data_IF_920857822979
#
_entry.id   IF_920857822979
#
_cell.length_a   1.000
_cell.length_b   1.000
_cell.length_c   1.000
_cell.angle_alpha   90.00
_cell.angle_beta   90.00
_cell.angle_gamma   90.00
#
_symmetry.space_group_name_H-M   'P 1'
#
loop_
_entity.id
_entity.type
_entity.pdbx_description
1 polymer ?
#
# COMPACT_ATOMS: atom_id res chain seq x y z
N UNK A 1 -28.41 -6.76 -25.96
CA UNK A 1 -27.45 -6.08 -25.67
C UNK A 1 -28.78 -5.92 -24.33
N UNK A 2 -30.05 -5.33 -25.06
CA UNK A 2 -30.75 -4.25 -23.68
C UNK A 2 -31.34 -5.55 -22.62
N UNK A 3 -31.28 -6.73 -22.72
CA UNK A 3 -32.16 -7.58 -21.56
C UNK A 3 -30.60 -7.96 -20.62
N UNK A 4 -29.52 -8.06 -21.67
CA UNK A 4 -28.33 -8.29 -20.40
C UNK A 4 -28.19 -6.98 -19.01
N UNK A 5 -28.68 -5.93 -19.92
CA UNK A 5 -28.21 -4.65 -18.93
C UNK A 5 -29.79 -4.23 -17.97
N UNK A 6 -30.60 -5.19 -18.30
CA UNK A 6 -31.67 -4.61 -17.68
C UNK A 6 -31.45 -5.82 -16.39
N UNK A 7 -31.33 -7.08 -17.14
CA UNK A 7 -31.08 -7.93 -15.91
C UNK A 7 -30.00 -7.43 -14.46
N UNK A 8 -28.99 -6.90 -14.86
CA UNK A 8 -28.11 -6.36 -14.45
C UNK A 8 -28.28 -5.68 -13.40
N UNK A 9 -29.23 -4.30 -14.10
CA UNK A 9 -29.22 -3.52 -13.26
C UNK A 9 -30.84 -3.55 -11.94
N UNK A 10 -31.31 -4.80 -12.55
CA UNK A 10 -32.21 -5.54 -11.35
C UNK A 10 -31.43 -6.23 -10.34
N UNK A 11 -30.25 -7.23 -10.29
CA UNK A 11 -29.84 -7.74 -9.44
C UNK A 11 -29.11 -6.56 -8.76
N UNK A 12 -28.30 -5.65 -9.05
CA UNK A 12 -27.58 -4.36 -8.49
C UNK A 12 -28.98 -3.86 -7.62
N UNK A 13 -30.22 -3.62 -8.07
CA UNK A 13 -31.34 -3.02 -7.57
C UNK A 13 -31.42 -3.98 -6.14
N UNK A 14 -31.39 -5.33 -6.61
CA UNK A 14 -31.46 -6.55 -5.69
C UNK A 14 -30.61 -6.32 -4.14
N UNK A 15 -29.89 -6.48 -4.98
CA UNK A 15 -28.48 -6.34 -3.96
C UNK A 15 -28.37 -5.10 -3.05
N UNK A 16 -28.55 -3.90 -3.67
CA UNK A 16 -28.35 -2.95 -2.88
C UNK A 16 -29.81 -2.76 -1.70
N UNK A 17 -30.94 -2.93 -2.22
CA UNK A 17 -32.36 -3.05 -1.09
C UNK A 17 -31.70 -4.41 -0.29
N UNK A 18 -30.87 -5.52 -0.25
CA UNK A 18 -30.63 -6.11 0.32
C UNK A 18 -29.91 -5.85 1.33
N UNK A 19 -28.57 -5.51 0.96
CA UNK A 19 -27.78 -4.42 1.99
C UNK A 19 -28.38 -3.45 2.94
N UNK A 20 -29.27 -2.71 2.11
CA UNK A 20 -30.14 -1.85 3.13
C UNK A 20 -31.14 -2.49 4.12
N UNK A 21 -31.76 -3.86 3.96
CA UNK A 21 -32.21 -4.40 4.33
C UNK A 21 -31.56 -4.92 5.71
N UNK A 22 -30.51 -5.58 5.20
CA UNK A 22 -29.09 -6.14 6.58
C UNK A 22 -29.16 -4.84 7.48
N UNK A 23 -28.47 -3.52 6.79
CA UNK A 23 -27.86 -2.15 7.72
C UNK A 23 -28.84 -1.78 8.87
N UNK A 24 -30.64 -2.14 8.11
CA UNK A 24 -31.68 -1.55 8.83
C UNK A 24 -32.00 -2.79 10.36
N UNK A 25 -31.63 -3.81 9.65
CA UNK A 25 -32.21 -4.83 10.84
C UNK A 25 -31.38 -5.10 11.46
N UNK A 26 -29.59 -4.63 11.65
CA UNK A 26 -28.53 -4.63 12.43
C UNK A 26 -28.89 -3.25 13.56
N UNK A 27 -29.48 -2.36 13.09
CA UNK A 27 -29.52 -0.88 13.01
C UNK A 27 -30.76 -0.72 14.66
N UNK A 28 -31.85 -1.98 15.12
CA UNK A 28 -32.46 -2.42 15.65
C UNK A 28 -31.57 -2.73 17.41
N UNK A 29 -30.32 -2.96 17.76
CA UNK A 29 -29.93 -3.35 18.55
C UNK A 29 -28.48 -2.98 18.83
N UNK A 30 -28.49 -1.80 18.09
CA UNK A 30 -26.98 -0.81 18.35
C UNK A 30 -27.32 0.49 19.51
N UNK A 31 -26.44 0.45 20.40
CA UNK A 31 -26.86 1.46 20.91
C UNK A 31 -26.44 2.84 20.99
N UNK A 32 -25.23 3.02 19.80
CA UNK A 32 -24.69 4.14 19.07
C UNK A 32 -24.85 3.73 17.83
N UNK A 33 -25.42 4.50 16.79
CA UNK A 33 -25.15 4.67 15.80
C UNK A 33 -24.93 6.05 15.34
N UNK A 34 -24.03 6.22 13.98
CA UNK A 34 -23.16 7.47 13.73
C UNK A 34 -23.30 6.69 11.47
N UNK A 35 -23.71 8.35 11.47
CA UNK A 35 -23.16 7.99 10.01
C UNK A 35 -22.27 8.94 9.39
N UNK A 36 -21.54 8.62 8.62
CA UNK A 36 -20.34 9.90 8.11
C UNK A 36 -20.16 9.88 6.23
N UNK A 37 -19.81 10.57 6.25
CA UNK A 37 -19.55 11.28 4.39
C UNK A 37 -18.43 10.93 4.65
N UNK A 38 -17.17 10.26 4.31
CA UNK A 38 -15.40 10.15 4.30
C UNK A 38 -15.21 10.15 2.95
N UNK A 39 -14.85 11.43 2.59
CA UNK A 39 -14.07 12.20 1.68
C UNK A 39 -12.32 12.07 1.62
N UNK A 40 -12.03 11.65 1.11
CA UNK A 40 -10.44 11.53 0.98
C UNK A 40 -10.23 12.41 -0.22
N UNK A 41 -9.28 12.97 -0.33
CA UNK A 41 -8.81 13.62 -1.54
C UNK A 41 -6.95 13.71 -1.56
N UNK A 42 -6.53 12.98 -3.13
CA UNK A 42 -4.83 13.07 -2.76
C UNK A 42 -4.55 13.32 -4.22
N UNK A 43 -3.24 14.19 -4.13
CA UNK A 43 -2.82 15.06 -4.86
C UNK A 43 -1.18 14.44 -5.08
N UNK A 44 -1.04 14.15 -6.42
CA UNK A 44 1.06 13.57 -6.22
C UNK A 44 0.86 13.42 -7.24
N UNK A 45 2.59 13.94 -7.21
CA UNK A 45 3.12 14.36 -8.13
C UNK A 45 4.90 13.41 -8.05
N UNK A 46 5.15 12.38 -8.83
CA UNK A 46 6.53 11.49 -8.55
C UNK A 46 7.19 11.79 -10.14
N UNK A 47 8.27 12.18 -10.42
CA UNK A 47 8.94 12.58 -10.92
C UNK A 47 10.62 11.86 -11.14
N UNK A 48 10.35 10.50 -11.80
CA UNK A 48 11.68 9.60 -11.47
C UNK A 48 12.65 9.82 -12.38
N UNK A 49 13.80 10.37 -12.84
CA UNK A 49 14.44 10.37 -13.57
C UNK A 49 15.59 8.54 -13.88
N UNK A 50 15.55 8.10 -14.53
CA UNK A 50 16.50 6.91 -14.80
C UNK A 50 17.48 7.04 -16.15
N UNK A 51 17.85 8.30 -16.70
CA UNK A 51 18.16 8.21 -17.53
C UNK A 51 19.87 7.37 -17.63
N UNK A 52 20.04 6.84 -18.59
CA UNK A 52 21.01 5.67 -18.98
C UNK A 52 20.86 4.82 -18.29
N UNK A 53 20.06 4.61 -17.55
CA UNK A 53 19.96 3.35 -16.68
C UNK A 53 19.25 2.34 -17.12
N UNK A 54 19.47 0.37 -17.06
CA UNK A 54 18.97 -0.17 -17.04
C UNK A 54 17.52 -0.53 -16.48
N UNK A 55 17.64 0.16 -15.21
CA UNK A 55 16.85 -0.33 -13.91
C UNK A 55 15.82 0.08 -13.93
N UNK A 56 15.18 0.79 -14.86
CA UNK A 56 13.81 1.26 -15.00
C UNK A 56 13.78 2.60 -16.20
N UNK A 57 12.38 2.56 -16.76
CA UNK A 57 11.67 3.74 -17.44
C UNK A 57 12.00 5.53 -16.80
N UNK A 58 11.95 6.68 -17.23
CA UNK A 58 12.11 7.59 -16.54
C UNK A 58 10.37 7.71 -16.67
N UNK A 59 9.92 8.30 -15.76
CA UNK A 59 8.29 8.35 -15.34
C UNK A 59 7.93 9.33 -14.63
N UNK A 60 7.11 9.71 -14.94
CA UNK A 60 5.97 11.19 -14.11
C UNK A 60 4.95 10.88 -13.93
N UNK A 61 4.70 10.22 -12.69
CA UNK A 61 3.06 10.40 -12.08
C UNK A 61 2.68 11.57 -11.79
N UNK A 62 1.46 12.02 -12.27
CA UNK A 62 1.08 13.36 -12.04
C UNK A 62 -0.52 13.48 -12.04
N UNK A 63 -0.68 13.21 -10.63
CA UNK A 63 -2.37 13.15 -10.50
C UNK A 63 -2.85 13.55 -9.23
N UNK A 64 -4.79 13.29 -8.96
CA UNK A 64 -5.53 13.00 -8.31
C UNK A 64 -6.17 12.12 -7.99
N UNK A 65 -6.39 11.75 -6.65
CA UNK A 65 -7.24 10.40 -6.74
C UNK A 65 -8.86 11.30 -5.49
N UNK A 66 -9.89 11.01 -5.86
CA UNK A 66 -10.96 11.10 -5.12
C UNK A 66 -11.72 10.14 -4.59
N UNK A 67 -12.28 9.74 -3.15
CA UNK A 67 -12.68 8.70 -3.17
C UNK A 67 -13.63 8.97 -1.82
N UNK A 68 -15.24 9.20 -2.42
CA UNK A 68 -16.35 9.71 -1.44
C UNK A 68 -16.76 8.41 -0.99
N UNK A 69 -17.08 8.44 0.08
CA UNK A 69 -17.81 6.63 0.71
C UNK A 69 -18.80 6.89 1.94
N UNK A 70 -19.87 6.54 2.07
CA UNK A 70 -20.47 6.66 3.20
C UNK A 70 -20.25 5.63 4.30
N UNK A 71 -19.93 5.85 5.62
CA UNK A 71 -19.42 5.25 6.89
C UNK A 71 -20.52 5.57 7.78
N UNK A 72 -21.16 3.76 7.83
CA UNK A 72 -22.19 3.99 8.75
C UNK A 72 -21.22 3.04 10.32
N UNK A 73 -21.06 3.65 11.43
CA UNK A 73 -20.63 2.84 13.05
C UNK A 73 -22.04 2.18 13.53
N UNK A 74 -22.09 1.22 14.34
CA UNK A 74 -22.23 0.74 15.59
C UNK A 74 -22.23 0.35 16.35
N UNK A 75 -22.07 0.38 17.57
CA UNK A 75 -21.47 -0.35 19.10
C UNK A 75 -20.01 0.18 19.49
N UNK A 76 -19.89 1.76 18.35
CA UNK A 76 -18.67 2.03 18.90
C UNK A 76 -16.84 1.57 18.41
N UNK A 77 -17.71 0.11 17.99
CA UNK A 77 -16.60 -0.76 17.50
C UNK A 77 -16.42 -1.20 16.01
N UNK A 78 -17.82 -1.14 15.28
CA UNK A 78 -18.15 -1.67 14.16
C UNK A 78 -18.42 -0.55 13.05
N UNK A 79 -18.03 -0.70 12.00
CA UNK A 79 -18.26 -0.06 10.36
C UNK A 79 -18.54 -0.69 9.64
N UNK A 80 -19.09 -0.30 8.61
CA UNK A 80 -19.66 -0.39 7.34
C UNK A 80 -19.20 0.75 6.39
N UNK A 81 -18.05 0.43 5.49
CA UNK A 81 -17.91 1.73 4.26
C UNK A 81 -18.32 1.37 2.97
N UNK A 82 -19.32 2.40 2.59
CA UNK A 82 -19.41 2.04 1.05
C UNK A 82 -19.38 3.12 -0.12
N UNK A 83 -18.26 3.19 -0.81
CA UNK A 83 -17.82 4.34 -1.85
C UNK A 83 -17.21 4.11 -2.85
N UNK A 84 -16.58 4.90 -3.40
CA UNK A 84 -15.51 4.55 -4.94
C UNK A 84 -14.52 5.07 -4.75
N UNK A 85 -13.20 4.69 -5.00
CA UNK A 85 -11.78 5.11 -5.64
C UNK A 85 -11.71 5.94 -7.06
N UNK A 86 -11.59 7.15 -7.27
CA UNK A 86 -11.42 7.39 -8.42
C UNK A 86 -10.28 8.57 -8.91
N UNK A 87 -9.38 7.90 -10.14
CA UNK A 87 -8.31 8.63 -9.87
C UNK A 87 -8.15 8.75 -11.94
N UNK A 88 -7.48 10.32 -11.73
CA UNK A 88 -7.13 11.35 -12.67
C UNK A 88 -5.76 11.68 -12.99
N UNK A 89 -5.14 10.72 -13.73
CA UNK A 89 -3.59 10.88 -14.41
C UNK A 89 -4.00 12.41 -14.87
N UNK A 90 -3.20 13.32 -14.94
CA UNK A 90 -2.89 14.71 -15.75
C UNK A 90 -2.19 14.51 -16.74
N UNK A 91 -3.18 15.09 -17.97
CA UNK A 91 -2.41 14.42 -19.01
C UNK A 91 -3.03 13.72 -20.19
N UNK A 92 -3.70 12.61 -19.24
CA UNK A 92 -4.77 11.94 -20.06
C UNK A 92 -5.56 11.70 -20.78
N UNK A 93 -5.77 11.31 -21.56
CA UNK A 93 -7.20 11.54 -22.55
C UNK A 93 -8.73 11.47 -21.73
N UNK A 94 -8.21 10.33 -21.13
CA UNK A 94 -9.79 9.67 -20.49
C UNK A 94 -10.38 10.69 -19.35
N UNK A 95 -11.57 10.40 -19.13
CA UNK A 95 -12.36 11.80 -18.25
C UNK A 95 -11.75 11.02 -16.88
N UNK A 96 -11.93 9.58 -16.42
CA UNK A 96 -11.04 9.39 -15.37
C UNK A 96 -10.17 7.88 -15.65
N UNK A 97 -9.34 7.92 -15.58
CA UNK A 97 -8.10 6.85 -15.59
C UNK A 97 -8.06 5.23 -14.94
N UNK A 98 -8.98 5.37 -13.76
CA UNK A 98 -9.00 4.30 -12.77
C UNK A 98 -10.41 4.66 -11.95
N UNK A 99 -11.03 3.73 -11.70
CA UNK A 99 -12.10 3.34 -10.76
C UNK A 99 -12.37 2.19 -9.84
N UNK A 100 -12.31 1.82 -8.98
CA UNK A 100 -12.58 1.12 -7.76
C UNK A 100 -13.37 1.21 -6.83
N UNK A 101 -14.48 0.11 -6.67
CA UNK A 101 -15.26 -0.42 -5.37
C UNK A 101 -14.48 -0.11 -4.49
N UNK A 102 -15.03 0.97 -3.39
CA UNK A 102 -14.71 1.11 -1.15
C UNK A 102 -15.60 0.34 -1.13
N UNK A 103 -15.62 -0.98 -0.56
CA UNK A 103 -16.95 -1.94 0.44
C UNK A 103 -16.16 -2.87 1.05
N UNK A 104 -15.68 -2.06 2.40
CA UNK A 104 -15.60 -3.21 3.33
C UNK A 104 -15.82 -2.78 4.68
N UNK A 105 -16.22 -4.11 5.54
CA UNK A 105 -16.25 -3.90 6.92
C UNK A 105 -14.78 -3.33 7.83
N UNK A 106 -15.06 -2.63 9.19
CA UNK A 106 -13.99 -2.58 9.79
C UNK A 106 -14.47 -2.93 11.42
N UNK A 107 -14.17 -3.97 11.83
CA UNK A 107 -13.68 -4.10 13.69
C UNK A 107 -12.85 -3.45 14.05
N UNK A 108 -12.75 -2.68 14.93
CA UNK A 108 -11.53 -1.65 15.96
C UNK A 108 -12.40 -1.45 17.35
N UNK A 109 -11.20 -2.00 18.13
CA UNK A 109 -10.81 -1.95 19.82
C UNK A 109 -10.09 -1.17 19.73
N UNK A 110 -9.31 -1.20 21.49
CA UNK A 110 -8.15 -0.46 21.81
C UNK A 110 -6.99 -1.22 20.88
N UNK A 111 -7.22 -2.38 21.03
CA UNK A 111 -5.57 -2.84 20.68
C UNK A 111 -5.77 -3.75 18.97
N UNK A 112 -7.24 -4.07 18.75
CA UNK A 112 -7.03 -4.97 17.76
C UNK A 112 -8.11 -4.25 16.67
N UNK A 113 -7.60 -4.57 15.23
CA UNK A 113 -8.23 -4.21 14.00
C UNK A 113 -8.57 -5.26 12.89
N UNK A 114 -9.35 -5.05 12.85
CA UNK A 114 -10.10 -6.18 11.20
C UNK A 114 -10.65 -5.55 10.16
N UNK A 115 -10.07 -5.19 8.76
CA UNK A 115 -10.85 -4.97 7.68
C UNK A 115 -10.72 -6.03 6.82
N UNK A 116 -12.14 -6.43 6.28
CA UNK A 116 -12.18 -7.12 5.65
C UNK A 116 -13.54 -6.33 4.14
N UNK A 117 -13.10 -7.14 2.97
CA UNK A 117 -13.39 -6.36 1.55
C UNK A 117 -12.84 -5.24 0.97
N UNK A 118 -13.32 -4.58 0.18
CA UNK A 118 -12.30 -3.93 -0.75
C UNK A 118 -12.43 -2.09 0.14
N UNK A 119 -11.00 -2.19 0.86
CA UNK A 119 -10.54 -0.65 1.52
C UNK A 119 -9.02 -0.20 1.14
N UNK A 120 -9.20 1.15 1.50
CA UNK A 120 -7.89 1.96 0.85
C UNK A 120 -6.45 1.48 1.66
N UNK A 121 -5.59 1.45 1.49
CA UNK A 121 -3.86 0.78 1.85
C UNK A 121 -3.56 2.05 2.67
N UNK A 122 -4.00 3.28 2.90
CA UNK A 122 -3.51 4.00 4.15
C UNK A 122 -4.28 3.31 5.23
N UNK A 123 -5.16 2.86 5.36
CA UNK A 123 -6.00 1.86 6.40
C UNK A 123 -4.83 0.93 7.30
N UNK A 124 -3.89 0.89 6.93
CA UNK A 124 -3.02 -0.05 7.00
C UNK A 124 -1.74 0.55 8.06
N UNK A 125 -1.00 -0.16 8.63
CA UNK A 125 -0.35 -0.05 10.15
C UNK A 125 0.82 0.14 9.70
N UNK A 126 1.06 -1.10 8.96
CA UNK A 126 2.51 -2.01 8.91
C UNK A 126 3.46 -0.66 8.29
N UNK A 127 4.53 -0.79 8.33
CA UNK A 127 6.11 -0.01 8.13
C UNK A 127 6.70 -1.39 6.58
N UNK A 128 6.47 -0.42 5.94
CA UNK A 128 7.19 -1.05 4.41
C UNK A 128 8.16 -0.66 3.77
N UNK A 129 9.46 -0.83 4.19
CA UNK A 129 10.72 0.01 3.08
C UNK A 129 10.32 -0.14 1.69
N UNK A 130 11.05 0.68 0.61
CA UNK A 130 11.29 1.04 -0.77
C UNK A 130 10.99 -0.48 -1.50
N UNK A 131 11.75 -1.58 -0.84
CA UNK A 131 12.16 -2.91 -1.19
C UNK A 131 11.01 -3.41 -1.27
N UNK A 132 9.82 -3.41 -0.20
CA UNK A 132 8.54 -3.91 -0.74
C UNK A 132 7.22 -3.45 -1.55
N UNK A 133 7.60 -1.94 -1.47
CA UNK A 133 6.31 -1.29 -2.03
C UNK A 133 7.33 0.39 -2.47
N UNK A 134 7.33 0.47 -3.60
CA UNK A 134 8.06 2.14 -4.27
C UNK A 134 6.66 3.07 -4.02
N UNK A 135 7.01 3.82 -4.25
CA UNK A 135 6.26 5.09 -3.80
C UNK A 135 5.39 5.11 -5.48
N UNK A 136 5.96 4.84 -6.71
CA UNK A 136 4.89 4.85 -7.74
C UNK A 136 3.79 3.63 -7.42
N UNK A 137 4.27 2.35 -7.36
CA UNK A 137 3.53 1.30 -7.04
C UNK A 137 2.31 2.00 -6.30
N UNK A 138 2.44 2.60 -5.06
CA UNK A 138 1.42 2.68 -4.23
C UNK A 138 0.19 3.87 -4.51
N UNK A 139 0.75 4.66 -5.45
CA UNK A 139 0.30 5.82 -5.95
C UNK A 139 -1.13 4.74 -6.67
N UNK A 140 -0.54 3.64 -7.63
CA UNK A 140 -1.29 2.87 -8.80
C UNK A 140 -2.44 1.60 -7.77
N UNK A 141 -1.84 1.62 -6.93
CA UNK A 141 -2.25 0.74 -6.26
C UNK A 141 -3.22 1.06 -4.40
N UNK A 142 -4.48 1.80 -4.46
CA UNK A 142 -4.85 2.29 -3.14
C UNK A 142 -5.53 1.48 -2.58
N UNK A 143 -6.18 0.44 -3.32
CA UNK A 143 -7.26 -0.07 -2.51
C UNK A 143 -6.52 -1.74 -2.56
N UNK A 144 -6.43 -2.26 -1.12
CA UNK A 144 -6.43 -3.67 -0.74
C UNK A 144 -8.09 -4.02 -0.87
N UNK A 145 -7.80 -5.38 -1.74
CA UNK A 145 -8.99 -6.29 -2.01
C UNK A 145 -8.74 -7.68 -1.12
N UNK A 146 -9.29 -7.33 0.34
CA UNK A 146 -9.26 -8.73 1.03
C UNK A 146 -9.14 -8.46 2.14
N UNK A 147 -8.00 -8.86 3.11
CA UNK A 147 -8.37 -9.27 4.51
C UNK A 147 -6.89 -8.22 5.67
N UNK A 148 -7.42 -7.52 6.50
CA UNK A 148 -5.98 -6.63 7.06
C UNK A 148 -6.65 -7.19 8.65
N UNK A 149 -5.82 -8.00 9.40
CA UNK A 149 -5.49 -8.07 11.02
C UNK A 149 -4.32 -6.84 11.17
N UNK A 150 -4.81 -6.20 12.64
CA UNK A 150 -3.83 -5.34 13.08
C UNK A 150 -4.13 -5.63 14.72
N UNK A 151 -2.95 -5.74 15.39
CA UNK A 151 -2.72 -5.38 16.63
C UNK A 151 -2.19 -4.21 17.12
N UNK A 152 -2.57 -3.45 17.93
CA UNK A 152 -1.13 -2.27 18.70
C UNK A 152 -1.49 -2.20 20.09
N UNK A 153 -0.21 -1.94 20.41
CA UNK A 153 -0.17 -1.33 22.09
C UNK A 153 0.29 -0.42 21.90
N UNK A 154 0.94 0.04 23.39
CA UNK A 154 1.89 0.96 23.84
C UNK A 154 3.77 0.66 23.52
N UNK A 155 3.20 -0.57 23.29
CA UNK A 155 4.72 -0.71 23.00
C UNK A 155 5.46 -1.35 21.24
N UNK A 156 4.20 -1.66 20.88
CA UNK A 156 4.42 -2.01 19.66
C UNK A 156 3.21 -2.29 18.55
N UNK A 157 3.25 -2.54 17.56
CA UNK A 157 2.05 -3.06 16.08
C UNK A 157 2.42 -4.44 16.20
N UNK A 158 1.61 -4.79 15.29
CA UNK A 158 1.51 -6.40 14.37
C UNK A 158 0.60 -6.35 13.29
N UNK A 159 0.64 -6.18 12.08
CA UNK A 159 -0.71 -6.38 10.71
C UNK A 159 -0.10 -7.40 9.68
N UNK A 160 -1.64 -8.36 9.93
CA UNK A 160 -0.90 -9.53 8.36
C UNK A 160 -2.09 -8.33 7.36
N UNK A 161 -1.77 -8.68 6.25
CA UNK A 161 -2.74 -8.56 5.27
C UNK A 161 -3.20 -9.59 4.07
N UNK A 162 -4.32 -9.78 3.57
CA UNK A 162 -4.05 -10.62 2.26
C UNK A 162 -4.67 -9.79 1.28
N UNK A 163 -3.80 -9.87 0.27
CA UNK A 163 -4.46 -8.75 -1.12
C UNK A 163 -4.45 -9.84 -1.90
N UNK A 164 -6.07 -9.63 -2.65
CA UNK A 164 -6.26 -10.82 -3.61
C UNK A 164 -6.25 -9.27 -5.07
N UNK A 165 -5.14 -9.77 -6.02
CA UNK A 165 -4.56 -8.76 -6.76
C UNK A 165 -5.60 -9.07 -8.22
N UNK A 166 -5.45 -10.47 -8.46
CA UNK A 166 -6.08 -10.50 -9.32
C UNK A 166 -7.02 -12.46 -9.41
N UNK A 167 -7.99 -12.40 -10.29
CA UNK A 167 -8.76 -13.99 -10.18
C UNK A 167 -8.33 -14.66 -11.87
N UNK A 168 -8.22 -15.44 -11.08
CA UNK A 168 -7.89 -16.94 -12.40
C UNK A 168 -9.06 -16.55 -13.68
N UNK A 169 -8.71 -16.01 -14.84
CA UNK A 169 -9.65 -15.90 -15.69
C UNK A 169 -9.19 -15.74 -17.22
N UNK A 170 -9.72 -15.88 -18.02
CA UNK A 170 -8.58 -15.75 -19.66
C UNK A 170 -8.65 -14.02 -19.59
N UNK A 171 -8.72 -13.18 -19.21
CA UNK A 171 -7.56 -11.63 -19.25
C UNK A 171 -7.16 -11.77 -18.10
N UNK A 172 -7.13 -12.33 -16.98
CA UNK A 172 -6.41 -11.99 -16.10
C UNK A 172 -5.66 -13.50 -14.99
N UNK A 173 -4.71 -12.95 -14.77
CA UNK A 173 -3.74 -13.55 -14.24
C UNK A 173 -4.15 -14.12 -12.50
N UNK A 174 -3.97 -14.92 -11.80
CA UNK A 174 -4.51 -14.76 -10.46
C UNK A 174 -3.06 -14.82 -9.71
N UNK A 175 -3.44 -13.68 -8.92
CA UNK A 175 -1.84 -13.19 -8.22
C UNK A 175 -2.73 -12.64 -6.83
N UNK A 176 -2.14 -12.91 -5.88
CA UNK A 176 -2.37 -12.46 -4.39
C UNK A 176 -1.13 -11.81 -4.10
N UNK A 177 -1.20 -11.22 -2.82
CA UNK A 177 -0.30 -10.65 -2.12
C UNK A 177 -0.64 -11.41 -0.45
N UNK A 178 0.43 -11.65 0.22
CA UNK A 178 0.56 -11.87 1.60
C UNK A 178 1.52 -11.09 2.04
N UNK A 179 1.05 -10.17 3.16
CA UNK A 179 2.50 -9.66 4.06
C UNK A 179 2.22 -8.98 5.39
N UNK A 180 2.97 -8.98 6.01
CA UNK A 180 3.58 -8.53 7.72
C UNK A 180 4.14 -7.83 7.81
N UNK A 181 3.57 -6.75 8.69
CA UNK A 181 5.06 -5.91 9.19
C UNK A 181 4.20 -6.26 10.61
N UNK A 182 5.54 -6.10 11.72
CA UNK A 182 5.41 -6.47 12.83
C UNK A 182 6.64 -5.25 13.98
N UNK A 183 6.68 -4.78 14.92
CA UNK A 183 7.24 -4.23 15.66
C UNK A 183 7.19 -4.26 16.97
N UNK A 184 8.51 -4.36 17.67
CA UNK A 184 8.14 -4.14 19.34
C UNK A 184 9.34 -3.17 20.08
N UNK A 185 9.40 -2.41 20.80
CA UNK A 185 10.08 -1.79 22.00
C UNK A 185 10.19 -2.72 23.13
N UNK A 186 11.37 -2.94 22.82
CA UNK A 186 12.18 -3.31 23.91
C UNK A 186 12.77 -2.67 24.79
N UNK A 187 13.10 -1.97 24.74
CA UNK A 187 13.65 -0.58 25.58
C UNK A 187 13.41 1.05 25.51
N UNK A 188 13.93 1.76 26.27
CA UNK A 188 13.34 3.37 26.33
C UNK A 188 13.62 3.62 24.74
N UNK A 189 14.67 3.17 24.21
CA UNK A 189 15.01 4.35 22.18
C UNK A 189 14.74 2.53 21.51
N UNK A 190 15.28 1.82 22.12
CA UNK A 190 15.34 0.43 21.28
C UNK A 190 13.86 -0.51 20.49
N UNK A 191 14.21 -0.52 19.69
CA UNK A 191 12.89 -1.75 18.70
C UNK A 191 13.43 -2.82 17.98
N UNK A 192 12.79 -3.72 17.99
CA UNK A 192 13.03 -4.69 16.94
C UNK A 192 12.06 -5.32 16.08
N UNK A 193 11.87 -5.43 14.91
CA UNK A 193 10.48 -5.84 13.83
C UNK A 193 11.11 -6.59 13.08
N UNK A 194 10.18 -7.22 12.40
CA UNK A 194 10.20 -7.59 10.94
C UNK A 194 9.02 -7.27 9.84
N UNK A 195 9.52 -7.20 8.64
CA UNK A 195 8.44 -6.97 7.54
C UNK A 195 8.31 -8.46 6.35
N UNK A 196 7.69 -8.57 5.85
CA UNK A 196 7.19 -9.79 5.22
C UNK A 196 6.78 -9.80 4.28
N UNK A 197 6.73 -10.39 2.93
CA UNK A 197 5.66 -10.42 2.02
C UNK A 197 5.81 -11.54 0.99
N UNK A 198 4.94 -12.80 0.77
CA UNK A 198 4.59 -13.51 -0.15
C UNK A 198 4.04 -12.55 -1.11
N UNK A 199 4.17 -13.01 -2.50
CA UNK A 199 3.70 -12.60 -4.18
C UNK A 199 3.45 -13.78 -4.60
N UNK A 200 2.42 -14.44 -4.68
CA UNK A 200 2.11 -15.34 -5.76
C UNK A 200 1.67 -14.70 -7.32
N UNK A 201 2.30 -15.26 -8.00
CA UNK A 201 1.86 -14.85 -9.56
C UNK A 201 1.58 -16.07 -10.63
N UNK A 202 0.21 -16.14 -10.66
CA UNK A 202 0.26 -17.42 -11.53
C UNK A 202 -0.39 -17.48 -13.23
N UNK A 203 -1.27 -18.07 -13.53
CA UNK A 203 -1.22 -18.05 -14.85
C UNK A 203 -2.97 -17.16 -15.48
N UNK A 204 -3.02 -17.42 -16.27
CA UNK A 204 -4.49 -17.15 -16.36
C UNK A 204 -5.42 -18.75 -17.52
N UNK A 205 -6.64 -18.39 -17.61
CA UNK A 205 -6.96 -19.43 -18.09
C UNK A 205 -6.86 -20.53 -19.53
N UNK A 206 -6.42 -19.63 -20.67
CA UNK A 206 -6.11 -19.56 -22.17
C UNK A 206 -3.93 -19.70 -21.69
N UNK A 207 -3.86 -19.67 -20.67
CA UNK A 207 -2.62 -19.57 -20.79
C UNK A 207 -1.47 -19.78 -19.48
N UNK A 208 -1.11 -21.37 -19.54
CA UNK A 208 -0.01 -21.82 -18.71
C UNK A 208 1.33 -21.62 -18.85
N UNK A 209 1.98 -20.81 -18.32
CA UNK A 209 3.25 -20.40 -18.61
C UNK A 209 4.09 -20.08 -17.51
N UNK A 210 3.26 -19.49 -16.63
CA UNK A 210 4.66 -18.90 -15.61
C UNK A 210 3.70 -19.50 -14.27
N UNK A 211 4.04 -19.89 -12.73
CA UNK A 211 3.97 -19.72 -11.74
C UNK A 211 5.41 -19.13 -10.73
N UNK A 212 5.10 -18.06 -10.26
CA UNK A 212 6.03 -17.15 -9.23
C UNK A 212 5.45 -17.18 -7.88
N UNK A 213 6.23 -17.72 -7.31
CA UNK A 213 6.64 -17.61 -5.92
C UNK A 213 7.23 -16.64 -5.38
N UNK A 214 7.25 -15.41 -5.04
CA UNK A 214 8.25 -14.22 -4.56
C UNK A 214 7.85 -13.81 -3.10
N UNK A 215 9.26 -13.99 -2.25
CA UNK A 215 9.22 -13.69 -1.08
C UNK A 215 10.00 -13.42 -0.49
N UNK A 216 9.42 -11.68 -0.21
CA UNK A 216 10.62 -11.08 1.14
C UNK A 216 10.67 -10.68 2.12
N UNK A 217 11.72 -11.12 2.97
CA UNK A 217 11.64 -10.97 4.21
C UNK A 217 12.72 -9.87 4.92
N UNK A 218 12.39 -9.45 5.40
CA UNK A 218 13.33 -8.42 6.26
C UNK A 218 12.88 -7.82 8.08
N UNK A 219 13.60 -9.07 8.49
CA UNK A 219 13.65 -8.97 9.87
C UNK A 219 15.47 -7.23 10.20
N UNK A 220 14.65 -6.61 11.00
CA UNK A 220 15.37 -5.46 11.63
C UNK A 220 15.60 -5.23 13.23
N UNK A 221 16.96 -4.33 13.59
CA UNK A 221 17.02 -3.40 14.46
C UNK A 221 16.91 -1.99 14.80
N UNK A 222 16.41 -1.51 15.44
CA UNK A 222 16.47 -0.07 15.43
C UNK A 222 16.43 1.05 16.67
N UNK A 223 16.91 2.16 16.78
CA UNK A 223 16.94 3.18 18.01
C UNK A 223 16.22 4.29 17.22
N UNK A 224 15.14 4.62 18.05
CA UNK A 224 14.68 6.11 17.50
C UNK A 224 14.69 6.58 18.87
N UNK A 225 15.07 7.81 18.85
CA UNK A 225 15.52 8.76 20.09
C UNK A 225 15.33 10.60 19.75
N UNK A 226 14.94 11.06 20.67
CA UNK A 226 14.63 12.53 20.47
C UNK A 226 15.55 13.13 21.17
N UNK A 227 16.49 14.24 20.82
CA UNK A 227 17.38 15.20 20.96
C UNK A 227 17.18 16.76 20.57
N UNK A 228 17.90 17.50 20.54
CA UNK A 228 17.87 18.16 19.38
C UNK A 228 16.97 18.00 17.90
N UNK A 229 17.30 17.17 17.22
CA UNK A 229 15.89 16.61 16.32
C UNK A 229 15.69 15.22 16.79
N UNK A 230 14.58 14.61 16.15
CA UNK A 230 14.04 13.21 16.59
C UNK A 230 14.99 12.54 15.20
N UNK A 231 15.68 11.23 15.51
CA UNK A 231 16.67 10.66 15.13
C UNK A 231 15.43 8.56 14.93
N UNK A 232 15.84 8.62 13.70
CA UNK A 232 15.60 6.89 13.91
C UNK A 232 16.28 6.14 12.55
N UNK A 233 17.26 5.04 13.74
CA UNK A 233 18.43 4.63 12.63
C UNK A 233 17.71 3.06 12.70
N UNK A 234 17.48 2.08 11.68
CA UNK A 234 17.68 0.88 11.23
C UNK A 234 18.54 0.48 10.88
N UNK A 235 18.80 -1.12 11.35
CA UNK A 235 19.42 -2.20 10.16
C UNK A 235 18.56 -3.52 10.12
N UNK A 236 18.37 -3.73 9.01
CA UNK A 236 17.76 -4.64 8.92
C UNK A 236 18.63 -5.79 7.79
N UNK A 237 18.00 -7.04 7.61
CA UNK A 237 18.62 -8.24 6.99
C UNK A 237 17.43 -8.38 5.94
N UNK A 238 17.98 -8.50 4.41
CA UNK A 238 16.53 -8.68 2.93
C UNK A 238 17.19 -9.43 2.56
N UNK A 239 16.11 -10.84 3.21
CA UNK A 239 16.12 -11.95 2.21
C UNK A 239 15.27 -12.48 1.09
N UNK A 240 15.09 -12.24 0.06
CA UNK A 240 14.60 -12.66 -1.32
C UNK A 240 14.16 -14.55 -1.29
N UNK A 241 13.20 -15.31 -1.73
CA UNK A 241 13.57 -16.27 -2.24
C UNK A 241 12.35 -16.56 -3.08
N UNK A 242 12.80 -16.51 -4.31
CA UNK A 242 11.98 -16.70 -5.82
C UNK A 242 12.09 -18.10 -6.18
N UNK A 243 11.29 -18.39 -7.26
CA UNK A 243 10.88 -19.63 -7.66
C UNK A 243 10.13 -19.31 -8.71
N UNK A 244 10.15 -19.56 -10.06
CA UNK A 244 9.43 -19.77 -11.27
C UNK A 244 9.24 -21.43 -11.43
N UNK A 245 8.09 -22.09 -11.06
CA UNK A 245 7.32 -23.13 -11.13
C UNK A 245 7.81 -24.33 -11.70
N UNK A 246 7.79 -23.16 -13.14
CA UNK A 246 7.13 -24.21 -14.80
C UNK A 246 8.70 -23.55 -15.69
N UNK A 247 9.24 -22.69 -15.52
CA UNK A 247 10.73 -22.53 -16.00
C UNK A 247 12.22 -23.47 -15.53
N UNK A 248 11.57 -24.18 -14.28
CA UNK A 248 12.75 -25.10 -13.86
C UNK A 248 13.80 -24.37 -13.34
N UNK A 249 14.93 -24.79 -12.19
CA UNK A 249 15.80 -24.00 -11.84
C UNK A 249 16.01 -23.83 -10.55
N UNK A 250 14.98 -24.35 -9.46
CA UNK A 250 15.01 -24.31 -7.86
C UNK A 250 14.89 -22.78 -7.89
N UNK A 251 15.28 -22.87 -6.41
CA UNK A 251 15.24 -21.16 -5.81
C UNK A 251 16.42 -20.45 -5.82
N UNK A 252 16.18 -19.18 -6.17
CA UNK A 252 16.98 -18.24 -6.38
C UNK A 252 16.93 -17.38 -4.45
N UNK A 253 17.70 -16.84 -3.97
CA UNK A 253 17.55 -17.23 -2.83
C UNK A 253 18.62 -15.30 -2.21
N UNK A 254 18.68 -14.77 -3.54
CA UNK A 254 19.28 -13.34 -2.90
C UNK A 254 19.51 -12.90 -2.00
N UNK A 255 20.27 -12.26 -0.99
CA UNK A 255 20.46 -11.22 0.26
C UNK A 255 20.74 -9.93 0.27
N UNK A 256 20.52 -9.10 0.92
CA UNK A 256 21.55 -8.01 1.75
C UNK A 256 21.09 -7.55 2.84
N UNK A 257 21.93 -6.50 3.06
CA UNK A 257 21.88 -5.40 4.25
C UNK A 257 20.96 -4.43 3.99
N UNK A 258 20.60 -3.83 4.90
CA UNK A 258 19.71 -2.32 4.60
C UNK A 258 19.85 -1.58 5.60
N UNK A 259 20.53 0.20 5.58
CA UNK A 259 20.97 0.76 6.84
C UNK A 259 19.96 1.45 6.65
N UNK A 260 18.85 2.19 7.44
CA UNK A 260 17.67 3.19 7.19
C UNK A 260 18.61 4.05 8.08
N UNK A 261 18.30 5.66 8.31
CA UNK A 261 18.69 6.23 8.95
C UNK A 261 17.23 7.58 8.33
N UNK A 262 17.03 8.38 9.50
CA UNK A 262 16.19 9.63 9.19
C UNK A 262 16.30 10.59 10.72
N UNK A 263 16.51 11.59 10.66
CA UNK A 263 16.84 12.99 11.23
C UNK A 263 15.60 13.90 10.43
N UNK A 264 14.71 14.68 11.85
CA UNK A 264 13.55 15.08 11.49
C UNK A 264 13.19 16.07 12.22
N UNK A 265 12.93 17.80 12.09
CA UNK A 265 12.21 18.79 12.78
C UNK A 265 11.59 19.32 12.32
N UNK A 266 11.08 20.24 13.00
CA UNK A 266 9.77 20.78 12.46
C UNK A 266 9.20 20.51 11.47
N UNK A 267 9.24 19.22 10.40
CA UNK A 267 8.75 18.96 9.36
C UNK A 267 10.14 18.85 8.82
N UNK A 268 10.67 19.39 8.53
CA UNK A 268 11.95 19.19 7.54
C UNK A 268 12.31 17.86 8.34
N UNK A 269 13.22 16.89 7.29
CA UNK A 269 13.85 15.51 7.32
C UNK A 269 14.79 15.53 6.44
N UNK A 270 15.84 14.64 6.42
CA UNK A 270 16.62 13.89 5.50
C UNK A 270 16.46 12.46 6.22
N UNK A 271 16.76 11.68 5.12
CA UNK A 271 17.00 10.38 5.49
C UNK A 271 17.61 9.90 4.21
N UNK A 272 18.24 8.24 4.60
CA UNK A 272 19.07 7.83 3.76
C UNK A 272 18.61 6.46 4.05
N UNK A 273 18.45 5.59 3.06
CA UNK A 273 18.24 4.05 2.79
C UNK A 273 19.58 3.53 2.51
N UNK A 274 20.66 3.04 2.98
CA UNK A 274 21.67 2.23 2.42
C UNK A 274 21.63 1.02 2.39
N UNK A 275 21.11 0.03 0.90
CA UNK A 275 21.45 -1.62 0.99
C UNK A 275 22.86 -1.82 0.33
N UNK A 276 23.51 -2.86 0.64
CA UNK A 276 24.54 -3.45 0.09
C UNK A 276 23.95 -4.80 0.01
N UNK A 277 24.32 -5.61 -1.01
CA UNK A 277 24.27 -7.05 -1.28
C UNK A 277 23.42 -7.79 -2.86
N UNK A 278 22.98 -9.18 -3.05
CA UNK A 278 22.29 -8.82 -4.25
C UNK A 278 21.40 -8.58 -4.94
N UNK A 279 21.28 -8.28 -6.52
CA UNK A 279 19.73 -8.22 -6.88
C UNK A 279 18.56 -9.03 -6.68
N UNK A 280 17.90 -8.03 -5.65
CA UNK A 280 16.55 -8.51 -5.18
C UNK A 280 15.71 -9.29 -5.86
N UNK A 281 15.44 -9.06 -7.33
CA UNK A 281 14.63 -9.07 -8.40
C UNK A 281 15.36 -9.85 -9.43
N UNK A 282 15.94 -10.64 -9.22
CA UNK A 282 16.54 -11.55 -10.15
C UNK A 282 15.64 -12.22 -11.03
N UNK A 283 14.17 -11.96 -11.01
CA UNK A 283 13.48 -12.46 -11.96
C UNK A 283 13.30 -11.17 -13.31
N UNK A 284 13.30 -10.24 -12.46
CA UNK A 284 12.70 -8.82 -13.30
C UNK A 284 13.01 -8.95 -14.91
N UNK A 285 14.28 -8.99 -15.88
CA UNK A 285 14.55 -9.46 -16.74
C UNK A 285 14.19 -11.06 -17.53
N UNK A 286 13.88 -11.44 -16.34
CA UNK A 286 12.84 -13.02 -17.15
C UNK A 286 12.17 -13.03 -17.91
N UNK A 287 11.86 -13.38 -19.28
CA UNK A 287 11.44 -13.49 -19.92
C UNK A 287 10.28 -15.01 -19.70
N UNK A 288 9.18 -14.75 -19.39
CA UNK A 288 8.11 -15.72 -19.16
C UNK A 288 7.94 -16.26 -20.79
N UNK A 289 7.38 -18.02 -21.07
CA UNK A 289 7.09 -18.38 -22.34
C UNK A 289 6.25 -17.46 -23.77
N UNK A 290 5.58 -16.27 -22.91
CA UNK A 290 4.69 -15.48 -23.80
C UNK A 290 5.64 -14.02 -24.05
N UNK A 291 7.06 -14.99 -24.49
CA UNK A 291 8.40 -13.34 -25.01
C UNK A 291 8.36 -12.38 -24.00
N UNK A 292 7.52 -11.85 -23.12
CA UNK A 292 7.42 -10.60 -22.36
C UNK A 292 8.06 -10.65 -20.95
N UNK A 293 9.10 -9.66 -20.58
CA UNK A 293 9.76 -9.98 -19.36
C UNK A 293 9.20 -9.82 -18.00
N UNK A 294 8.87 -10.05 -17.17
CA UNK A 294 7.99 -9.96 -15.47
C UNK A 294 8.40 -8.30 -15.26
N UNK A 295 9.57 -8.03 -15.33
CA UNK A 295 9.39 -6.92 -14.83
C UNK A 295 8.42 -6.33 -13.62
N UNK A 296 8.40 -4.90 -13.65
CA UNK A 296 7.26 -4.29 -11.99
C UNK A 296 5.74 -5.79 -12.39
N UNK A 297 5.48 -5.71 -13.01
CA UNK A 297 4.06 -6.77 -12.98
C UNK A 297 4.34 -7.95 -11.70
N UNK A 298 5.85 -8.41 -11.48
CA UNK A 298 6.05 -9.35 -10.26
C UNK A 298 6.32 -8.48 -9.36
N UNK A 299 7.26 -7.42 -9.39
CA UNK A 299 7.76 -6.57 -8.16
C UNK A 299 7.08 -5.21 -8.00
N UNK A 300 6.86 -5.23 -6.41
CA UNK A 300 6.27 -3.94 -6.40
C UNK A 300 6.99 -3.00 -5.65
N UNK A 301 8.38 -3.81 -5.21
CA UNK A 301 9.50 -2.54 -4.80
C UNK A 301 10.21 -1.67 -5.89
N UNK A 302 11.34 -1.14 -4.82
CA UNK A 302 11.84 0.31 -6.02
C UNK A 302 13.05 -0.83 -6.77
N UNK A 303 12.54 -0.40 -8.13
CA UNK A 303 13.90 -1.36 -9.37
C UNK A 303 14.95 -0.98 -8.93
N UNK A 304 15.25 0.11 -8.18
CA UNK A 304 17.06 0.33 -7.32
C UNK A 304 17.64 -1.29 -6.84
N UNK A 305 16.69 -2.01 -6.20
CA UNK A 305 17.14 -3.29 -5.11
C UNK A 305 17.53 -4.12 -6.18
N UNK A 306 17.49 -3.83 -7.27
CA UNK A 306 18.15 -4.49 -8.88
C UNK A 306 19.28 -4.52 -8.81
N UNK A 307 19.79 -3.42 -8.28
CA UNK A 307 21.17 -2.77 -8.37
C UNK A 307 22.46 -4.00 -8.67
N UNK A 308 22.89 -4.28 -9.92
CA UNK A 308 24.35 -5.28 -10.47
C UNK A 308 25.60 -4.76 -10.06
N UNK A 309 25.53 -3.59 -8.85
CA UNK A 309 26.91 -3.29 -8.58
C UNK A 309 27.07 -3.33 -7.13
N UNK A 310 25.85 -4.35 -6.71
CA UNK A 310 25.50 -4.40 -4.66
C UNK A 310 25.38 -3.39 -3.80
N UNK A 311 25.15 -2.32 -4.56
CA UNK A 311 25.02 -1.27 -3.58
C UNK A 311 24.30 -0.51 -4.17
N UNK A 312 23.13 0.39 -2.81
CA UNK A 312 21.67 0.74 -3.25
C UNK A 312 22.27 1.99 -2.24
N UNK A 313 22.08 3.40 -2.68
CA UNK A 313 21.97 4.73 -1.54
C UNK A 313 20.76 5.63 -2.54
N UNK A 314 19.74 5.77 -1.59
CA UNK A 314 18.94 6.52 -1.77
C UNK A 314 18.52 7.78 -0.29
N UNK A 315 19.26 9.04 -0.87
CA UNK A 315 19.14 10.16 -0.17
C UNK A 315 17.74 10.62 -0.31
N UNK A 316 16.94 11.07 0.86
CA UNK A 316 16.14 12.18 0.46
C UNK A 316 16.52 13.39 1.61
N UNK A 317 15.74 14.65 0.91
CA UNK A 317 15.56 15.77 1.79
C UNK A 317 14.42 16.19 1.55
N UNK A 318 13.73 16.62 2.70
CA UNK A 318 11.86 17.25 2.21
C UNK A 318 12.01 17.67 3.62
N UNK A 319 9.92 17.75 3.51
CA UNK A 319 9.29 18.71 4.34
C UNK A 319 7.49 17.40 4.47
N UNK A 320 7.52 17.25 5.45
CA UNK A 320 6.29 16.47 5.90
C UNK A 320 6.13 16.91 6.75
N UNK A 321 4.48 17.43 7.05
CA UNK A 321 3.58 17.76 8.45
C UNK A 321 2.03 17.86 8.04
N UNK A 322 1.22 17.15 9.26
CA UNK A 322 0.26 17.20 9.25
C UNK A 322 -0.30 18.53 9.92
N UNK A 323 -1.78 18.32 9.18
CA UNK A 323 -1.85 20.18 9.64
C UNK A 323 -3.46 19.35 10.04
N UNK A 324 -4.31 20.32 10.54
CA UNK A 324 -5.78 20.36 11.26
C UNK A 324 -6.22 18.83 11.57
N UNK A 325 -5.06 18.79 12.86
CA UNK A 325 -5.56 17.20 13.30
C UNK A 325 -5.30 16.39 12.28
N UNK A 326 -4.13 16.36 11.67
CA UNK A 326 -3.99 15.74 10.59
C UNK A 326 -5.03 15.34 9.59
N UNK A 327 -6.09 16.38 9.17
CA UNK A 327 -6.88 16.12 8.24
C UNK A 327 -6.26 16.45 6.96
N UNK A 328 -4.94 16.72 6.94
CA UNK A 328 -4.04 17.82 6.20
C UNK A 328 -2.81 16.87 6.21
N UNK A 329 -2.56 16.06 5.35
CA UNK A 329 -0.54 15.87 5.03
C UNK A 329 -0.65 16.51 4.08
N UNK A 330 0.91 17.47 3.83
CA UNK A 330 1.62 17.66 3.07
C UNK A 330 3.12 16.93 3.22
N UNK A 331 3.50 16.81 2.07
CA UNK A 331 4.97 15.78 1.71
C UNK A 331 5.91 17.10 0.21
N UNK A 332 6.93 17.28 0.56
CA UNK A 332 7.29 17.60 -0.72
C UNK A 332 9.36 16.83 0.03
N UNK A 333 9.34 15.81 -1.29
CA UNK A 333 10.87 15.33 -1.17
C UNK A 333 11.45 15.51 -2.42
N UNK A 334 13.44 15.78 -2.20
CA UNK A 334 13.85 16.05 -3.13
C UNK A 334 14.83 14.31 -2.90
N UNK A 335 14.86 13.31 -3.98
CA UNK A 335 15.73 12.46 -3.71
C UNK A 335 16.32 12.08 -4.71
N UNK A 336 17.81 11.85 -4.31
CA UNK A 336 18.73 11.41 -5.07
C UNK A 336 19.14 9.98 -4.77
N UNK A 337 19.11 9.13 -5.95
CA UNK A 337 19.71 7.73 -5.84
C UNK A 337 21.16 7.35 -6.31
N UNK A 338 21.73 6.07 -6.11
CA UNK A 338 22.46 5.90 -7.10
C UNK A 338 23.06 4.14 -6.62
N UNK A 339 23.37 3.09 -7.47
CA UNK A 339 23.77 2.19 -7.50
C UNK A 339 25.62 1.83 -7.38
N UNK A 340 26.04 2.98 -7.30
CA UNK A 340 27.75 3.36 -7.01
C UNK A 340 28.06 3.88 -8.26
N UNK A 341 27.55 3.55 -9.50
CA UNK A 341 27.85 4.04 -10.89
C UNK A 341 27.36 5.30 -11.41
N UNK A 342 25.84 5.91 -10.98
CA UNK A 342 25.37 6.68 -11.44
C UNK A 342 24.37 6.79 -10.28
N UNK A 343 24.15 8.53 -10.81
CA UNK A 343 23.49 9.27 -9.88
C UNK A 343 21.92 9.78 -10.24
N UNK A 344 20.65 9.47 -9.80
CA UNK A 344 19.30 9.67 -10.40
C UNK A 344 18.77 10.37 -9.39
N UNK A 345 17.71 10.86 -10.13
CA UNK A 345 17.23 11.75 -9.25
C UNK A 345 15.69 11.85 -9.40
N UNK A 346 15.21 12.16 -8.07
CA UNK A 346 13.36 11.51 -7.95
C UNK A 346 12.64 12.94 -7.52
N UNK A 347 11.94 13.41 -7.78
CA UNK A 347 11.07 14.37 -7.06
C UNK A 347 9.56 14.09 -6.81
N UNK A 348 8.77 14.20 -5.34
CA UNK A 348 7.59 13.39 -4.31
C UNK A 348 7.23 15.16 -3.96
N UNK A 349 5.94 15.19 -4.36
CA UNK A 349 5.05 15.91 -3.93
C UNK A 349 3.66 15.46 -3.73
N UNK A 350 2.98 14.91 -2.61
CA UNK A 350 2.09 15.21 -1.86
C UNK A 350 1.14 15.72 -0.85
N UNK A 351 -0.44 15.70 -1.41
CA UNK A 351 -1.08 16.46 -0.75
C UNK A 351 -2.61 15.99 -0.64
N UNK A 352 -2.63 14.97 1.11
CA UNK A 352 -3.70 14.61 1.35
C UNK A 352 -4.79 14.90 1.74
N UNK A 353 -6.08 14.98 1.52
CA UNK A 353 -7.18 15.54 2.84
C UNK A 353 -8.21 15.05 3.02
N UNK A 354 -8.35 14.34 4.03
CA UNK A 354 -9.18 13.95 4.80
C UNK A 354 -10.66 14.80 5.57
N UNK A 355 -11.70 14.24 4.97
CA UNK A 355 -13.05 15.03 5.68
C UNK A 355 -13.86 13.95 5.68
N UNK A 356 -14.53 13.95 7.15
CA UNK A 356 -15.16 13.20 7.76
C UNK A 356 -16.86 13.64 8.50
N UNK A 357 -17.03 14.53 7.36
CA UNK A 357 -18.78 15.18 8.35
C UNK A 357 -20.01 13.91 8.57
N UNK A 358 -19.98 14.36 10.09
CA UNK A 358 -21.21 13.42 10.92
C UNK A 358 -22.50 13.93 10.32
N UNK A 359 -23.40 12.70 9.36
CA UNK A 359 -24.22 13.40 8.75
C UNK A 359 -25.54 13.01 9.76
N UNK A 360 -25.21 11.65 10.27
CA UNK A 360 -26.01 11.48 11.46
C UNK A 360 -25.89 11.09 12.78
N UNK A 361 -26.69 11.05 13.82
CA UNK A 361 -25.88 10.68 15.32
C UNK A 361 -27.35 10.51 16.24
N UNK A 362 -27.27 9.02 16.43
CA UNK A 362 -28.74 8.47 17.27
C UNK A 362 -28.79 9.49 18.50
N UNK A 363 -27.48 9.33 19.24
CA UNK A 363 -27.19 9.62 20.67
C UNK A 363 -27.61 12.17 20.95
N UNK A 364 -27.72 12.49 19.86
CA UNK A 364 -28.05 13.50 19.74
C UNK A 364 -29.73 14.15 19.62
N UNK A 365 -30.34 12.75 18.80
CA UNK A 365 -31.84 12.91 19.07
C UNK A 365 -32.41 12.67 20.97
N UNK A 366 -31.42 12.26 21.83
CA UNK A 366 -32.04 12.29 23.27
C UNK A 366 -31.59 13.49 24.28
N UNK A 367 -31.09 14.45 23.54
CA UNK A 367 -30.46 15.73 24.17
C UNK A 367 -31.08 16.67 23.51
N UNK A 368 -32.64 16.52 22.52
CA UNK A 368 -33.56 17.36 22.05
C UNK A 368 -34.79 17.40 22.80
#
# INVERSE_FOLDING_TARGET
MTDLCVRMCEMVRKIVISVVALLLSFSALAQSERLYLDTDFDFDFDNTEYSGSNLGASETLFGITLMPALRYEWGDKHSLSAGVNMQKMFGSARFLDDIDLIAYYQFRNENYGALAGLFRREKLIGRYSEAFFSNAWLVDNRVVQGLSLQYTDKNGFAELVVDWNGMYSAERREQFRIFFSGEGRFAKVMYAGATASMHHYANRADFCYNVVDDILINPYLGVAFKAFFDFDIRLGYLQSLQQDRLAGGGWQTPYGTELFFRMSRWGVFISNNFYIGDDLMPLYNSVGKEGIPYGADLYAGDPFYRTENAIYNRTGIGYERNFWKERIKVKAEFVLKTDGERVYTQQIISLGVNIAPKLYDKNNKRNK
#
